data_IF_511533946885
#
_entry.id   IF_511533946885
#
_cell.length_a   1.000
_cell.length_b   1.000
_cell.length_c   1.000
_cell.angle_alpha   90.00
_cell.angle_beta   90.00
_cell.angle_gamma   90.00
#
_symmetry.space_group_name_H-M   'P 1'
#
loop_
_entity.id
_entity.type
_entity.pdbx_description
1 polymer ?
#
# COMPACT_ATOMS: atom_id res chain seq x y z
N UNK A 1 6.79 23.29 -5.66
CA UNK A 1 6.42 22.46 -5.21
C UNK A 1 5.17 22.16 -5.92
N UNK A 2 4.83 20.53 -6.20
CA UNK A 2 3.76 20.20 -6.99
C UNK A 2 2.57 20.89 -5.71
N UNK A 3 2.64 20.41 -4.53
CA UNK A 3 1.91 20.39 -3.63
C UNK A 3 1.89 21.87 -3.19
N UNK A 4 2.40 22.74 -3.67
CA UNK A 4 2.18 24.45 -3.11
C UNK A 4 1.64 25.17 -4.37
N UNK A 5 1.76 24.20 -5.58
CA UNK A 5 0.86 24.19 -6.90
C UNK A 5 -0.29 24.09 -6.55
N UNK A 6 -0.47 23.54 -5.99
CA UNK A 6 -1.96 22.33 -5.83
C UNK A 6 -2.97 23.78 -4.65
N UNK A 7 -1.96 23.76 -3.65
CA UNK A 7 -2.85 24.22 -2.37
C UNK A 7 -2.73 26.11 -3.04
N UNK A 8 -2.37 26.79 -3.55
CA UNK A 8 -2.22 27.55 -4.26
C UNK A 8 -3.56 27.96 -5.20
N UNK A 9 -3.54 26.69 -5.86
CA UNK A 9 -4.89 26.79 -6.70
C UNK A 9 -6.23 26.61 -6.14
N UNK A 10 -5.94 25.45 -5.00
CA UNK A 10 -7.24 25.52 -3.39
C UNK A 10 -7.60 26.74 -3.32
N UNK A 11 -6.64 27.53 -2.85
CA UNK A 11 -7.16 29.18 -1.97
C UNK A 11 -7.25 30.20 -3.35
N UNK A 12 -7.12 30.20 -4.36
CA UNK A 12 -7.36 30.74 -5.77
C UNK A 12 -9.46 30.28 -5.66
N UNK A 13 -9.48 29.47 -5.46
CA UNK A 13 -10.85 28.53 -5.44
C UNK A 13 -12.00 28.84 -4.42
N UNK A 14 -11.03 29.53 -3.23
CA UNK A 14 -12.30 29.86 -1.95
C UNK A 14 -11.66 28.86 -0.84
N UNK A 15 -10.56 27.98 -0.90
CA UNK A 15 -10.63 26.99 0.35
C UNK A 15 -9.65 27.65 1.13
N UNK A 16 -9.61 27.74 2.06
CA UNK A 16 -8.70 28.03 3.48
C UNK A 16 -7.69 27.12 3.67
N UNK A 17 -6.34 28.06 4.18
CA UNK A 17 -5.16 27.06 4.15
C UNK A 17 -4.64 27.25 5.52
N UNK A 18 -4.54 26.45 6.93
CA UNK A 18 -4.49 26.88 8.06
C UNK A 18 -3.18 26.06 8.63
N UNK A 19 -1.62 26.68 8.41
CA UNK A 19 -0.54 26.27 8.16
C UNK A 19 -0.21 26.75 9.72
N UNK A 20 0.74 25.22 10.56
CA UNK A 20 1.04 24.98 11.73
C UNK A 20 -0.17 25.46 12.38
N UNK A 21 -1.10 24.03 12.41
CA UNK A 21 -2.45 24.22 13.06
C UNK A 21 -2.81 22.93 13.38
N UNK A 22 -1.73 22.05 14.50
CA UNK A 22 -2.14 20.66 14.92
C UNK A 22 -3.98 20.76 15.02
N UNK A 23 -4.58 19.70 14.52
CA UNK A 23 -5.87 18.96 14.99
C UNK A 23 -5.46 18.14 16.53
N UNK A 24 -6.31 18.58 17.27
CA UNK A 24 -6.17 18.17 18.54
C UNK A 24 -7.43 17.18 19.41
N UNK A 25 -8.27 17.31 18.33
CA UNK A 25 -9.52 16.29 18.46
C UNK A 25 -10.55 16.08 17.79
N UNK A 26 -11.43 15.23 17.41
CA UNK A 26 -12.45 15.27 16.37
C UNK A 26 -13.61 14.44 17.00
N UNK A 27 -14.81 15.33 17.21
CA UNK A 27 -15.93 15.48 17.74
C UNK A 27 -17.15 14.74 16.80
N UNK A 28 -17.74 13.84 16.51
CA UNK A 28 -19.02 13.47 16.18
C UNK A 28 -20.20 14.17 16.60
N UNK A 29 -21.17 14.38 15.86
CA UNK A 29 -22.34 15.22 16.58
C UNK A 29 -23.22 14.33 16.22
N UNK A 30 -24.48 14.29 16.84
CA UNK A 30 -26.00 13.75 16.35
C UNK A 30 -26.09 13.43 14.93
N UNK A 31 -26.20 14.54 14.53
CA UNK A 31 -26.30 15.11 13.13
C UNK A 31 -25.89 14.54 12.24
N UNK A 32 -24.88 13.66 12.53
CA UNK A 32 -23.71 13.52 11.39
C UNK A 32 -22.48 14.95 11.07
N UNK A 33 -22.54 16.06 11.71
CA UNK A 33 -21.73 17.04 11.75
C UNK A 33 -20.66 17.00 12.02
N UNK A 34 -19.55 17.38 12.39
CA UNK A 34 -18.28 17.19 12.71
C UNK A 34 -17.71 18.53 13.64
N UNK A 35 -17.26 18.53 14.74
CA UNK A 35 -16.19 19.87 15.12
C UNK A 35 -14.53 19.32 15.26
N UNK A 36 -13.59 19.89 14.22
CA UNK A 36 -12.09 19.59 14.06
C UNK A 36 -11.59 20.87 15.41
N UNK A 37 -11.34 19.98 16.48
CA UNK A 37 -10.64 20.92 17.36
C UNK A 37 -9.07 20.81 17.33
N UNK A 38 -8.52 22.58 17.20
CA UNK A 38 -7.23 22.81 17.26
C UNK A 38 -6.53 23.92 18.39
N UNK A 39 -5.61 24.01 17.94
CA UNK A 39 -4.96 24.75 19.37
C UNK A 39 -5.17 26.18 18.66
N UNK A 40 -5.94 26.66 17.96
CA UNK A 40 -6.25 27.77 17.21
C UNK A 40 -7.47 28.24 17.54
N UNK A 41 -8.60 26.96 17.72
CA UNK A 41 -9.87 27.16 17.37
C UNK A 41 -10.35 26.18 17.03
N UNK A 42 -11.87 25.97 16.74
CA UNK A 42 -12.60 24.86 16.74
C UNK A 42 -12.90 25.55 15.28
N UNK A 43 -13.27 24.51 14.70
CA UNK A 43 -14.16 24.18 13.29
C UNK A 43 -14.59 23.30 13.39
N UNK A 44 -16.23 24.38 12.66
CA UNK A 44 -17.72 22.93 12.51
C UNK A 44 -17.58 22.77 11.07
N UNK A 45 -18.06 21.46 10.67
CA UNK A 45 -17.68 21.44 9.52
C UNK A 45 -19.19 20.10 9.04
N UNK A 46 -19.58 19.84 7.88
CA UNK A 46 -20.61 18.85 7.38
C UNK A 46 -19.35 17.63 7.20
N UNK A 47 -18.60 17.87 6.28
CA UNK A 47 -17.45 16.67 6.27
C UNK A 47 -16.09 17.01 6.53
N UNK A 48 -15.55 15.76 7.46
CA UNK A 48 -14.27 15.82 7.58
C UNK A 48 -13.24 14.85 6.78
N UNK A 49 -12.26 14.73 6.30
CA UNK A 49 -11.28 14.35 5.37
C UNK A 49 -9.99 14.37 6.12
N UNK A 50 -9.76 12.70 6.71
CA UNK A 50 -8.69 12.39 6.83
C UNK A 50 -7.37 11.85 5.92
N UNK A 51 -6.32 13.00 5.73
CA UNK A 51 -5.20 12.94 4.69
C UNK A 51 -4.02 12.98 5.64
N UNK A 52 -3.86 12.37 6.13
CA UNK A 52 -2.57 12.69 7.67
C UNK A 52 -1.84 11.99 6.90
N UNK A 53 -1.64 11.45 6.30
CA UNK A 53 0.12 10.54 5.26
C UNK A 53 0.48 9.23 6.37
N UNK A 54 1.87 9.32 6.77
CA UNK A 54 1.75 9.14 8.38
C UNK A 54 1.49 9.15 9.77
N UNK A 55 0.85 10.00 9.65
CA UNK A 55 0.17 10.46 10.87
C UNK A 55 -1.22 9.94 11.15
N UNK A 56 -1.68 9.29 10.34
CA UNK A 56 -3.32 8.98 9.71
C UNK A 56 -3.86 8.07 10.86
N UNK A 57 -3.43 7.35 11.51
CA UNK A 57 -3.74 6.04 12.46
C UNK A 57 -3.59 7.04 13.79
N UNK A 58 -2.90 8.03 14.08
CA UNK A 58 -3.14 8.95 15.41
C UNK A 58 -4.51 9.72 14.97
N UNK A 59 -4.62 9.93 13.78
CA UNK A 59 -6.28 11.01 13.27
C UNK A 59 -7.01 10.15 13.60
N UNK A 60 -7.00 9.13 13.16
CA UNK A 60 -7.93 7.62 12.97
C UNK A 60 -8.35 7.36 14.32
N UNK A 61 -7.53 7.53 15.52
CA UNK A 61 -7.94 7.26 16.65
C UNK A 61 -8.42 8.55 17.28
N UNK A 62 -8.29 9.31 17.24
CA UNK A 62 -9.79 10.76 17.45
C UNK A 62 -10.94 10.52 16.87
N UNK A 63 -11.14 9.81 15.91
CA UNK A 63 -12.22 8.77 15.74
C UNK A 63 -12.64 7.56 15.76
N UNK A 64 -11.68 7.29 16.73
CA UNK A 64 -12.20 5.53 17.32
C UNK A 64 -11.84 4.49 16.15
N UNK A 65 -11.64 4.67 15.23
CA UNK A 65 -10.61 3.97 13.99
C UNK A 65 -9.46 3.78 13.81
N UNK A 66 -9.05 2.50 13.27
CA UNK A 66 -7.35 1.97 13.21
C UNK A 66 -7.73 1.86 11.78
N UNK A 67 -6.78 2.77 11.01
CA UNK A 67 -6.60 2.40 9.63
C UNK A 67 -5.78 1.03 8.85
N UNK A 68 -5.65 0.47 8.06
CA UNK A 68 -4.92 -0.62 8.11
C UNK A 68 -3.94 -0.13 6.79
N UNK A 69 -3.15 0.58 7.73
CA UNK A 69 -1.96 1.06 6.69
C UNK A 69 -0.70 1.03 8.16
N UNK A 70 0.87 1.08 7.36
CA UNK A 70 1.23 1.07 7.92
C UNK A 70 2.82 1.80 7.01
N UNK A 71 3.40 2.55 8.29
CA UNK A 71 4.29 3.75 7.58
C UNK A 71 5.91 2.52 7.62
N UNK A 72 6.72 2.40 6.42
CA UNK A 72 7.81 2.30 6.39
C UNK A 72 9.34 3.01 6.08
N UNK A 73 10.69 2.47 6.80
CA UNK A 73 11.42 3.23 6.24
C UNK A 73 11.48 3.78 4.27
N UNK A 74 11.67 4.63 3.88
CA UNK A 74 12.17 4.36 2.42
C UNK A 74 13.21 5.61 2.23
N UNK A 75 14.47 4.68 1.58
CA UNK A 75 15.66 5.83 1.31
C UNK A 75 15.95 5.60 -0.05
N UNK A 76 16.24 6.55 -0.53
CA UNK A 76 17.24 7.31 -1.52
C UNK A 76 18.08 7.74 -1.89
N UNK A 77 19.61 7.89 -2.57
CA UNK A 77 20.58 9.02 -2.49
C UNK A 77 21.17 9.29 -3.81
N UNK A 78 21.45 10.56 -3.91
CA UNK A 78 21.63 11.46 -5.22
C UNK A 78 23.29 11.23 -4.93
N UNK A 79 23.95 10.62 -6.64
CA UNK A 79 25.29 11.06 -6.61
C UNK A 79 25.49 12.40 -6.94
N UNK A 80 26.95 12.03 -6.90
CA UNK A 80 27.69 13.24 -7.63
C UNK A 80 27.69 13.64 -9.10
N UNK A 81 28.09 14.36 -9.45
CA UNK A 81 28.03 14.59 -11.15
C UNK A 81 29.10 12.76 -12.02
N UNK A 82 27.85 12.67 -12.68
CA UNK A 82 28.76 11.46 -13.41
C UNK A 82 29.27 12.16 -14.94
N UNK A 83 30.15 12.13 -15.40
CA UNK A 83 31.26 11.91 -16.28
C UNK A 83 29.84 11.93 -17.55
N UNK A 84 29.82 10.17 -18.04
CA UNK A 84 28.75 10.15 -18.68
C UNK A 84 27.54 10.85 -18.55
N UNK A 85 26.69 10.79 -18.15
CA UNK A 85 26.05 12.04 -18.25
C UNK A 85 25.86 13.17 -18.36
N UNK A 86 27.06 13.98 -18.14
CA UNK A 86 27.44 15.61 -18.53
C UNK A 86 27.84 15.24 -20.01
N UNK A 87 28.24 14.46 -20.47
CA UNK A 87 28.26 14.26 -21.51
C UNK A 87 27.46 13.77 -23.23
N UNK A 88 26.64 13.30 -22.78
CA UNK A 88 25.67 12.67 -22.98
C UNK A 88 24.93 13.65 -24.00
N UNK A 89 24.75 14.62 -23.93
CA UNK A 89 23.21 15.58 -24.40
C UNK A 89 22.29 14.94 -24.66
N UNK A 90 21.46 14.08 -23.71
CA UNK A 90 20.22 13.97 -23.91
C UNK A 90 19.89 13.40 -22.54
N UNK A 91 18.64 13.86 -21.97
CA UNK A 91 18.52 12.82 -20.30
C UNK A 91 18.01 11.23 -20.80
N UNK A 92 18.85 10.90 -19.23
CA UNK A 92 18.38 9.44 -19.18
C UNK A 92 16.82 9.12 -19.33
N UNK A 93 16.48 7.81 -19.70
CA UNK A 93 15.37 7.26 -19.37
C UNK A 93 15.25 7.14 -17.59
N UNK A 94 14.24 6.91 -17.26
CA UNK A 94 14.34 6.47 -15.55
C UNK A 94 14.10 4.92 -16.11
N UNK A 95 14.83 4.13 -14.79
CA UNK A 95 15.02 2.74 -14.80
C UNK A 95 14.44 2.15 -13.49
N UNK A 96 13.83 1.15 -14.28
CA UNK A 96 13.71 0.16 -13.00
C UNK A 96 13.92 -1.51 -13.29
N UNK A 97 14.60 -1.56 -12.00
CA UNK A 97 15.40 -3.17 -11.85
C UNK A 97 14.73 -4.15 -10.95
N UNK A 98 14.04 -5.01 -11.50
CA UNK A 98 13.04 -5.96 -10.95
C UNK A 98 13.62 -7.13 -10.45
N UNK A 99 14.92 -7.08 -11.01
CA UNK A 99 15.85 -8.29 -10.47
C UNK A 99 17.07 -7.82 -8.92
N UNK A 100 17.19 -6.52 -8.51
CA UNK A 100 17.79 -6.30 -8.06
C UNK A 100 17.39 -4.96 -7.48
N UNK A 101 15.83 -4.53 -7.55
CA UNK A 101 14.93 -3.96 -6.59
C UNK A 101 15.19 -2.67 -5.98
N UNK A 102 15.72 -1.57 -7.41
CA UNK A 102 16.10 0.06 -7.37
C UNK A 102 15.45 0.32 -9.01
N UNK A 103 15.13 1.84 -8.56
CA UNK A 103 15.21 2.07 -9.75
C UNK A 103 16.18 3.71 -9.36
N UNK A 104 16.29 4.02 -10.66
CA UNK A 104 16.87 5.53 -10.99
C UNK A 104 16.64 6.40 -11.98
N UNK A 105 16.60 7.61 -11.90
CA UNK A 105 16.60 8.63 -12.56
C UNK A 105 17.69 9.34 -12.90
N UNK A 106 18.07 10.26 -13.80
CA UNK A 106 18.79 11.95 -14.17
C UNK A 106 18.32 12.58 -12.68
N UNK A 107 19.23 12.92 -11.99
CA UNK A 107 19.17 14.09 -11.29
C UNK A 107 20.34 15.06 -11.69
N UNK A 108 19.75 16.42 -12.17
CA UNK A 108 20.85 16.98 -12.92
C UNK A 108 21.96 16.44 -13.61
N UNK A 109 23.41 16.40 -13.04
CA UNK A 109 24.30 15.68 -13.54
C UNK A 109 24.92 14.25 -13.00
N UNK A 110 24.02 14.16 -12.15
CA UNK A 110 23.86 12.67 -11.43
C UNK A 110 22.66 11.68 -11.17
N UNK A 111 22.70 10.54 -10.97
CA UNK A 111 21.84 9.78 -10.38
C UNK A 111 21.16 10.15 -9.32
N UNK A 112 19.71 10.46 -9.06
CA UNK A 112 18.95 9.97 -8.19
C UNK A 112 18.59 7.84 -7.89
N UNK A 113 19.08 7.41 -6.59
CA UNK A 113 18.72 5.90 -6.84
C UNK A 113 18.22 5.88 -5.48
N UNK A 114 17.16 5.10 -5.23
CA UNK A 114 16.10 4.39 -4.93
C UNK A 114 15.81 2.93 -4.06
N UNK A 115 16.20 2.34 -3.79
CA UNK A 115 15.67 1.24 -3.09
C UNK A 115 14.63 0.29 -2.53
N UNK A 116 14.45 -0.79 -2.72
CA UNK A 116 13.26 -1.73 -1.92
C UNK A 116 14.00 -3.00 -1.50
N UNK A 117 14.27 -2.79 -0.26
CA UNK A 117 15.26 -3.89 0.58
C UNK A 117 15.06 -5.05 1.03
N UNK A 118 15.12 -5.89 1.39
CA UNK A 118 14.58 -7.02 1.89
C UNK A 118 15.01 -7.01 3.74
N UNK A 119 15.52 -6.54 4.19
CA UNK A 119 16.11 -5.29 5.37
C UNK A 119 15.11 -4.42 5.78
N UNK A 120 13.59 -4.37 5.35
CA UNK A 120 13.38 -3.20 5.37
C UNK A 120 12.59 -2.95 7.02
N UNK A 121 12.23 -2.18 7.11
CA UNK A 121 11.67 -1.46 8.75
C UNK A 121 10.64 -0.37 8.50
N UNK A 122 9.62 -0.72 9.49
CA UNK A 122 8.48 -0.52 9.65
C UNK A 122 9.20 0.83 10.66
N UNK A 123 7.90 2.22 10.40
CA UNK A 123 8.22 3.13 11.15
C UNK A 123 7.09 3.88 11.80
N UNK A 124 6.91 4.36 13.18
CA UNK A 124 6.34 4.87 14.00
C UNK A 124 5.22 3.49 14.18
N UNK A 125 5.70 2.40 14.36
CA UNK A 125 4.53 1.82 14.88
C UNK A 125 4.26 1.65 16.44
N UNK A 126 5.20 2.09 17.22
CA UNK A 126 5.18 2.41 19.10
C UNK A 126 5.05 3.64 19.27
N UNK A 127 4.62 4.43 18.46
CA UNK A 127 3.88 5.80 17.92
C UNK A 127 5.05 6.89 17.43
N UNK A 128 4.58 7.72 16.75
CA UNK A 128 5.25 9.01 16.55
C UNK A 128 6.00 10.23 17.16
N UNK A 129 6.77 10.76 17.45
CA UNK A 129 7.59 11.46 18.16
C UNK A 129 6.52 13.07 17.67
N UNK A 130 5.48 13.69 18.63
CA UNK A 130 5.54 14.59 17.83
C UNK A 130 5.99 16.00 17.77
N UNK A 131 6.92 15.99 18.02
CA UNK A 131 8.15 16.79 17.22
C UNK A 131 8.85 16.49 15.92
N UNK A 132 8.20 15.46 15.23
CA UNK A 132 8.73 14.62 13.86
C UNK A 132 7.80 15.40 12.68
N UNK A 133 8.46 16.86 12.40
CA UNK A 133 7.16 17.14 11.47
C UNK A 133 8.38 18.25 10.25
N UNK A 134 8.16 17.89 9.11
CA UNK A 134 8.90 18.65 8.01
C UNK A 134 10.82 17.70 8.33
N UNK A 135 10.81 16.45 8.70
CA UNK A 135 11.79 15.77 9.25
C UNK A 135 11.99 14.62 7.97
N UNK A 136 13.65 14.34 8.51
CA UNK A 136 14.07 12.96 7.44
C UNK A 136 14.27 12.18 8.68
N UNK A 137 14.33 10.31 8.61
CA UNK A 137 14.90 10.11 9.13
C UNK A 137 16.49 9.83 9.15
N UNK A 138 17.04 9.17 9.91
CA UNK A 138 18.68 9.20 9.83
C UNK A 138 19.37 8.26 9.14
N UNK A 139 20.13 8.95 7.83
CA UNK A 139 20.35 8.04 6.35
C UNK A 139 20.84 6.28 7.70
N UNK A 140 20.50 5.20 6.86
CA UNK A 140 20.82 3.80 6.95
C UNK A 140 20.93 3.60 5.64
N UNK A 141 22.21 3.50 4.98
CA UNK A 141 23.18 3.10 4.20
C UNK A 141 22.96 1.56 3.67
N UNK A 142 23.71 0.85 5.46
CA UNK A 142 24.29 -0.49 5.57
C UNK A 142 22.76 -1.01 4.86
N UNK A 143 21.59 -1.17 5.50
CA UNK A 143 20.38 -1.68 5.46
C UNK A 143 20.33 -1.78 3.52
N UNK A 144 20.78 -0.87 2.94
CA UNK A 144 20.56 -0.75 1.31
C UNK A 144 21.64 -2.12 0.32
N UNK A 145 23.09 -2.35 1.52
CA UNK A 145 24.14 -2.62 0.51
C UNK A 145 24.07 -4.20 -0.35
N UNK A 146 23.03 -5.03 -0.04
CA UNK A 146 22.98 -6.20 -1.05
C UNK A 146 22.40 -5.66 -2.36
N UNK A 147 21.17 -4.81 -2.29
CA UNK A 147 20.49 -3.75 -3.84
C UNK A 147 21.37 -3.23 -3.86
N UNK A 148 22.33 -2.28 -3.51
CA UNK A 148 23.53 -1.62 -3.82
C UNK A 148 24.48 -2.21 -4.80
N UNK A 149 24.68 -3.55 -4.24
CA UNK A 149 26.06 -4.24 -4.99
C UNK A 149 25.18 -4.86 -6.37
N UNK A 150 23.74 -5.20 -6.73
CA UNK A 150 23.09 -5.20 -7.93
C UNK A 150 22.90 -4.29 -8.66
N UNK A 151 22.56 -3.33 -7.89
CA UNK A 151 23.05 -1.85 -8.78
C UNK A 151 24.72 -1.61 -9.61
N UNK A 152 25.45 -1.54 -8.46
CA UNK A 152 27.11 -1.34 -9.19
C UNK A 152 27.38 -2.45 -10.44
N UNK A 153 26.77 -3.87 -10.14
CA UNK A 153 27.14 -4.74 -11.15
C UNK A 153 26.72 -3.61 -12.07
N UNK A 154 25.41 -3.45 -12.64
CA UNK A 154 24.69 -3.32 -13.70
C UNK A 154 24.93 -1.69 -13.97
N UNK A 155 25.41 -1.01 -13.15
CA UNK A 155 26.10 0.17 -13.55
C UNK A 155 27.00 1.12 -12.96
N UNK A 156 28.36 -0.11 -13.40
CA UNK A 156 29.27 0.47 -12.79
C UNK A 156 30.31 2.23 -12.32
N UNK A 157 29.64 2.87 -13.30
CA UNK A 157 30.23 4.16 -13.38
C UNK A 157 29.55 4.69 -11.44
N UNK A 158 28.84 3.79 -10.90
CA UNK A 158 28.23 4.18 -9.76
C UNK A 158 29.21 4.08 -8.47
N UNK A 159 30.23 2.71 -8.94
CA UNK A 159 31.68 2.59 -8.38
C UNK A 159 32.52 3.70 -7.55
N UNK A 160 32.54 4.93 -9.17
CA UNK A 160 33.68 5.62 -9.19
C UNK A 160 33.02 7.26 -8.53
N UNK A 161 31.72 7.17 -7.86
CA UNK A 161 31.04 8.23 -7.86
C UNK A 161 30.64 8.51 -6.18
N UNK A 162 30.91 9.83 -5.58
CA UNK A 162 30.27 9.70 -4.16
C UNK A 162 28.82 10.07 -4.18
N UNK A 163 27.94 9.89 -3.03
CA UNK A 163 26.84 10.11 -2.50
C UNK A 163 27.01 11.74 -2.21
N UNK A 164 25.62 12.32 -2.91
CA UNK A 164 26.52 13.83 -2.66
C UNK A 164 25.06 13.97 -1.66
N UNK A 165 23.73 13.19 -1.14
CA UNK A 165 22.69 13.41 -0.50
C UNK A 165 21.84 12.06 -0.33
N UNK A 166 21.82 11.89 0.82
CA UNK A 166 20.65 11.07 1.51
C UNK A 166 19.76 11.51 1.77
N UNK A 167 18.46 10.90 1.48
CA UNK A 167 16.99 11.36 1.78
C UNK A 167 16.43 9.95 2.31
N UNK A 168 16.04 10.00 3.59
CA UNK A 168 15.41 8.85 4.30
C UNK A 168 14.01 9.16 4.91
N UNK A 169 13.02 8.51 4.64
CA UNK A 169 11.37 9.07 5.41
C UNK A 169 10.40 8.18 5.38
N UNK A 170 9.71 8.41 6.24
CA UNK A 170 8.17 7.02 6.26
C UNK A 170 7.58 7.27 5.09
N UNK A 171 7.38 6.42 4.10
CA UNK A 171 6.27 5.97 3.18
C UNK A 171 5.02 5.12 3.41
N UNK A 172 3.23 5.26 3.28
CA UNK A 172 2.99 4.48 3.80
C UNK A 172 2.13 3.61 2.90
N UNK A 173 1.86 2.36 3.85
CA UNK A 173 1.69 0.86 2.82
C UNK A 173 0.30 0.55 3.30
N UNK A 174 -0.67 -0.16 2.71
CA UNK A 174 -1.42 -0.24 3.05
C UNK A 174 -1.52 -2.07 3.11
N UNK A 175 -2.48 -2.81 3.61
CA UNK A 175 -2.41 -3.94 3.30
C UNK A 175 -2.30 -5.28 2.13
N UNK A 176 -2.75 -4.11 1.12
CA UNK A 176 -2.85 -5.20 -0.27
C UNK A 176 -2.14 -3.74 -1.28
N UNK A 177 -1.49 -2.82 -1.15
CA UNK A 177 -0.39 -2.14 -1.65
C UNK A 177 -1.67 -0.97 -2.26
N UNK A 178 -2.53 -1.38 -2.24
CA UNK A 178 -3.52 0.03 -3.17
C UNK A 178 -4.28 0.96 -1.86
N UNK A 179 -4.27 2.14 -2.17
CA UNK A 179 -4.16 3.46 -1.35
C UNK A 179 -6.02 3.39 -0.63
N UNK A 180 -6.24 3.76 0.23
CA UNK A 180 -7.60 4.54 1.00
C UNK A 180 -7.86 5.38 0.30
N UNK A 181 -8.89 5.46 -0.29
CA UNK A 181 -9.96 6.48 -0.91
C UNK A 181 -10.98 6.35 -0.93
N UNK A 182 -11.99 7.29 0.15
CA UNK A 182 -13.15 6.84 0.40
C UNK A 182 -13.72 7.03 1.75
N UNK A 183 -15.14 6.68 1.52
CA UNK A 183 -15.61 6.52 3.18
C UNK A 183 -14.95 5.60 4.25
N UNK A 184 -14.87 6.28 5.67
CA UNK A 184 -14.40 5.88 6.73
C UNK A 184 -15.07 4.51 6.77
N UNK A 185 -14.60 3.52 7.12
CA UNK A 185 -15.90 2.53 7.78
C UNK A 185 -16.96 2.80 9.24
N UNK A 186 -17.95 2.40 9.32
CA UNK A 186 -18.78 3.25 10.39
C UNK A 186 -18.30 4.62 11.09
N UNK A 187 -18.09 5.43 10.09
CA UNK A 187 -18.39 6.67 10.39
C UNK A 187 -19.31 7.64 9.33
N UNK A 188 -20.28 8.73 10.14
CA UNK A 188 -20.80 9.33 8.54
C UNK A 188 -19.93 10.61 8.23
N UNK A 189 -20.15 10.61 6.92
CA UNK A 189 -19.70 12.25 6.80
C UNK A 189 -18.10 12.63 6.98
N UNK A 190 -16.99 11.40 7.16
CA UNK A 190 -15.97 11.25 7.21
C UNK A 190 -15.32 10.43 5.94
N UNK A 191 -14.15 10.71 5.63
CA UNK A 191 -13.36 9.93 4.26
C UNK A 191 -12.14 10.02 4.85
N UNK A 192 -11.68 9.38 3.96
CA UNK A 192 -9.66 9.44 3.96
C UNK A 192 -9.28 9.16 2.26
N UNK A 193 -8.07 9.83 2.40
CA UNK A 193 -6.85 9.67 1.49
C UNK A 193 -5.78 9.44 2.01
N UNK A 194 -5.38 8.35 1.63
CA UNK A 194 -4.02 7.64 2.66
C UNK A 194 -3.21 6.50 1.98
N UNK A 195 -2.53 6.04 2.09
CA UNK A 195 -1.73 5.13 1.50
C UNK A 195 -0.96 5.06 0.13
N UNK A 196 -1.04 6.44 -0.14
CA UNK A 196 -0.34 6.35 -1.27
C UNK A 196 1.21 6.86 -1.40
N UNK A 197 1.49 5.13 -2.29
CA UNK A 197 3.06 5.20 -2.39
C UNK A 197 3.72 6.15 -3.50
N UNK A 198 3.09 6.11 -4.07
CA UNK A 198 3.84 7.27 -5.32
C UNK A 198 2.81 8.56 -5.42
N UNK A 199 2.19 8.97 -3.98
CA UNK A 199 1.72 10.02 -3.96
C UNK A 199 1.72 11.45 -4.72
N UNK A 200 2.71 11.86 -5.34
CA UNK A 200 2.91 12.73 -6.25
C UNK A 200 2.43 12.45 -7.78
N UNK A 201 2.12 11.03 -8.09
CA UNK A 201 1.41 10.70 -9.46
C UNK A 201 0.07 10.53 -9.12
N UNK A 202 -0.64 9.71 -8.23
CA UNK A 202 -1.39 9.51 -8.29
C UNK A 202 -2.28 10.56 -7.15
N UNK A 203 -1.86 11.41 -6.28
CA UNK A 203 -3.06 12.18 -4.99
C UNK A 203 -3.31 12.75 -5.97
N UNK A 204 -3.20 13.66 -7.53
CA UNK A 204 -4.18 14.47 -8.08
C UNK A 204 -5.58 13.37 -8.43
N UNK A 205 -4.99 12.25 -9.04
CA UNK A 205 -6.49 11.83 -9.60
C UNK A 205 -7.42 11.25 -8.26
N UNK A 206 -6.75 10.76 -7.47
CA UNK A 206 -7.61 10.14 -6.32
C UNK A 206 -8.10 11.33 -5.36
N UNK A 207 -7.45 12.68 -5.03
CA UNK A 207 -8.18 13.88 -4.63
C UNK A 207 -9.37 14.56 -5.30
N UNK A 208 -9.25 14.25 -6.66
CA UNK A 208 -10.21 14.44 -7.82
C UNK A 208 -11.72 13.25 -7.92
N UNK A 209 -11.50 11.85 -7.74
CA UNK A 209 -12.40 11.04 -7.39
C UNK A 209 -12.91 11.19 -5.95
N UNK A 210 -12.01 11.34 -4.89
CA UNK A 210 -12.56 11.71 -3.43
C UNK A 210 -13.58 12.96 -3.97
N UNK A 211 -13.21 13.52 -4.15
CA UNK A 211 -13.79 15.21 -4.48
C UNK A 211 -15.63 14.58 -4.56
N UNK A 212 -15.59 14.12 -5.88
CA UNK A 212 -16.93 13.27 -6.65
C UNK A 212 -17.70 12.68 -5.81
N UNK A 213 -17.04 11.74 -4.87
CA UNK A 213 -17.90 10.97 -4.43
C UNK A 213 -18.50 12.15 -2.92
N UNK A 214 -17.65 12.89 -2.42
CA UNK A 214 -18.40 13.64 -1.74
C UNK A 214 -19.20 14.50 -2.02
N UNK A 215 -19.17 15.08 -3.19
CA UNK A 215 -20.28 15.93 -3.62
C UNK A 215 -21.19 15.79 -4.61
N UNK A 216 -20.85 14.37 -5.42
CA UNK A 216 -22.21 13.30 -6.05
C UNK A 216 -22.65 12.12 -5.40
N UNK A 217 -22.14 11.80 -4.18
CA UNK A 217 -22.43 10.54 -3.98
C UNK A 217 -21.73 9.23 -4.69
N UNK A 218 -20.48 9.55 -5.61
CA UNK A 218 -20.29 8.57 -6.68
C UNK A 218 -19.27 9.15 -7.41
N UNK A 219 -18.53 8.26 -7.35
CA UNK A 219 -17.22 8.59 -8.47
C UNK A 219 -17.61 8.21 -9.85
N UNK A 220 -16.85 9.32 -10.76
CA UNK A 220 -17.04 9.07 -12.44
C UNK A 220 -16.70 7.44 -12.78
N UNK A 221 -15.44 6.77 -12.10
CA UNK A 221 -15.17 5.15 -12.22
C UNK A 221 -15.32 4.39 -11.25
N UNK A 222 -15.15 3.17 -11.28
CA UNK A 222 -15.40 2.00 -10.46
C UNK A 222 -14.19 2.39 -9.21
N UNK A 223 -14.03 2.35 -7.75
CA UNK A 223 -13.05 2.82 -7.29
C UNK A 223 -13.34 1.61 -5.89
N UNK A 224 -13.64 0.61 -6.32
CA UNK A 224 -13.77 -0.61 -5.50
C UNK A 224 -12.75 -0.97 -5.29
N UNK A 225 -11.27 -1.20 -5.62
CA UNK A 225 -9.90 -0.89 -5.26
C UNK A 225 -9.01 -0.31 -4.71
N UNK A 226 -9.82 0.58 -4.22
CA UNK A 226 -9.30 1.96 -3.37
C UNK A 226 -10.41 2.71 -2.48
N UNK A 227 -11.55 1.53 -2.34
CA UNK A 227 -12.40 1.80 -1.06
C UNK A 227 -12.02 1.38 0.30
N UNK A 228 -11.87 2.30 1.26
CA UNK A 228 -11.73 1.49 2.69
C UNK A 228 -12.27 0.35 2.88
N UNK A 229 -13.71 0.38 2.62
CA UNK A 229 -14.70 -0.43 3.00
C UNK A 229 -14.42 -2.34 2.64
N UNK A 230 -13.45 -2.33 1.81
CA UNK A 230 -13.21 -3.92 1.07
C UNK A 230 -12.01 -4.23 2.23
N UNK A 231 -12.20 -3.66 3.76
CA UNK A 231 -11.25 -4.17 4.26
C UNK A 231 -12.44 -4.51 5.74
N UNK A 232 -12.01 -5.43 6.71
CA UNK A 232 -13.11 -5.61 7.66
C UNK A 232 -12.04 -5.82 8.67
N UNK A 233 -13.09 -6.34 9.50
CA UNK A 233 -12.22 -6.02 11.04
C UNK A 233 -10.86 -7.16 11.53
N UNK A 234 -10.65 -7.97 10.58
CA UNK A 234 -9.83 -9.09 10.22
C UNK A 234 -8.15 -8.06 10.30
N UNK A 235 -8.46 -6.81 9.77
CA UNK A 235 -7.04 -6.06 9.35
C UNK A 235 -7.01 -5.57 10.90
N UNK A 236 -5.81 -5.90 11.88
CA UNK A 236 -5.44 -5.78 12.81
C UNK A 236 -3.93 -4.85 12.89
N UNK A 237 -3.33 -4.54 13.19
CA UNK A 237 -1.62 -3.66 13.40
C UNK A 237 -0.71 -4.63 12.74
N UNK A 238 -0.87 -5.43 13.45
CA UNK A 238 0.51 -6.92 13.57
C UNK A 238 -0.21 -7.47 12.14
N UNK A 239 -0.81 -7.43 11.38
CA UNK A 239 -1.11 -8.38 10.17
C UNK A 239 -0.68 -7.14 8.88
N UNK A 240 -1.16 -5.71 8.91
CA UNK A 240 -1.04 -4.34 8.94
C UNK A 240 0.50 -4.75 8.26
N UNK A 241 1.52 -4.62 9.30
CA UNK A 241 3.05 -4.20 9.48
C UNK A 241 3.75 -5.54 8.50
N UNK A 242 2.79 -6.71 8.73
CA UNK A 242 3.35 -7.98 8.22
C UNK A 242 3.39 -7.76 6.56
N UNK A 243 1.91 -7.28 6.27
CA UNK A 243 1.56 -7.24 5.05
C UNK A 243 2.32 -6.06 4.27
N UNK A 244 2.80 -4.95 5.19
CA UNK A 244 3.38 -3.78 4.50
C UNK A 244 4.81 -3.93 4.19
N UNK A 245 5.33 -4.86 4.92
CA UNK A 245 7.00 -5.56 5.19
C UNK A 245 6.75 -6.56 3.87
N UNK A 246 6.22 -7.33 3.32
CA UNK A 246 6.20 -7.93 2.03
C UNK A 246 5.75 -7.10 1.24
N UNK A 247 4.68 -6.00 1.36
CA UNK A 247 4.50 -5.35 -0.29
C UNK A 247 5.82 -4.26 -0.54
N UNK A 248 6.59 -4.04 0.04
CA UNK A 248 7.67 -3.03 0.68
C UNK A 248 9.16 -3.93 -0.29
N UNK A 249 8.89 -5.32 -0.15
CA UNK A 249 10.01 -6.31 -0.42
C UNK A 249 9.51 -6.53 -1.91
N UNK A 250 8.39 -6.97 -2.29
CA UNK A 250 8.21 -6.80 -3.50
C UNK A 250 7.54 -6.44 -4.13
N UNK A 251 8.03 -4.76 -3.71
CA UNK A 251 7.49 -3.82 -4.77
C UNK A 251 8.11 -3.78 -6.19
N UNK A 252 9.19 -4.07 -6.26
CA UNK A 252 9.47 -4.29 -8.25
C UNK A 252 10.09 -5.45 -8.48
N UNK A 253 10.01 -6.64 -7.21
CA UNK A 253 10.17 -8.00 -8.13
C UNK A 253 9.12 -8.47 -8.86
N UNK A 254 9.50 -9.53 -10.14
CA UNK A 254 8.62 -9.85 -10.48
C UNK A 254 7.36 -11.01 -10.07
N UNK A 255 6.38 -10.78 -10.76
CA UNK A 255 5.05 -11.58 -10.15
C UNK A 255 4.99 -12.85 -11.29
N UNK A 256 5.49 -14.17 -10.96
CA UNK A 256 4.87 -14.84 -12.01
C UNK A 256 3.29 -15.28 -11.71
N UNK A 257 2.69 -15.67 -13.12
CA UNK A 257 1.04 -15.58 -12.77
C UNK A 257 0.79 -16.96 -11.55
N UNK A 258 0.21 -16.46 -11.08
CA UNK A 258 -0.83 -17.78 -9.49
C UNK A 258 0.45 -17.36 -8.53
N UNK A 259 0.96 -16.31 -8.56
CA UNK A 259 2.15 -16.43 -7.52
C UNK A 259 1.37 -15.40 -6.50
N UNK A 260 1.09 -15.85 -4.89
CA UNK A 260 0.30 -15.25 -4.07
C UNK A 260 1.23 -14.86 -2.80
N UNK A 261 1.06 -13.81 -2.29
CA UNK A 261 1.74 -13.25 -1.18
C UNK A 261 1.50 -14.19 0.24
N UNK A 262 2.56 -14.68 0.42
CA UNK A 262 2.14 -15.93 1.81
C UNK A 262 1.99 -15.31 2.97
N UNK A 263 2.23 -14.16 3.30
CA UNK A 263 2.37 -13.20 4.75
C UNK A 263 1.04 -13.40 5.32
N UNK A 264 0.57 -13.24 6.49
CA UNK A 264 -0.94 -13.20 6.67
C UNK A 264 -1.75 -13.97 6.66
N UNK A 265 -1.58 -15.35 7.07
CA UNK A 265 -2.14 -16.56 6.78
C UNK A 265 -3.16 -16.86 7.85
N UNK A 266 -4.45 -17.41 7.64
CA UNK A 266 -5.37 -17.67 8.79
C UNK A 266 -5.87 -16.64 8.61
N UNK A 267 -5.87 -15.56 8.72
CA UNK A 267 -6.72 -14.31 8.98
C UNK A 267 -8.14 -14.21 9.15
N UNK A 268 -8.46 -15.50 8.16
CA UNK A 268 -10.51 -15.49 8.15
C UNK A 268 -9.84 -17.10 6.94
N UNK A 269 -10.90 -18.21 8.24
CA UNK A 269 -10.57 -19.34 7.76
C UNK A 269 -12.41 -19.84 8.15
N UNK A 270 -12.78 -21.08 7.13
CA UNK A 270 -13.97 -21.15 7.39
C UNK A 270 -13.90 -22.67 8.31
N UNK A 271 -14.54 -23.31 8.69
CA UNK A 271 -14.76 -24.41 9.10
C UNK A 271 -14.06 -25.73 9.00
N UNK A 272 -14.32 -25.51 7.39
CA UNK A 272 -13.70 -26.57 6.52
C UNK A 272 -12.15 -26.57 6.36
N UNK A 273 -11.60 -25.41 6.38
CA UNK A 273 -10.03 -24.70 6.65
C UNK A 273 -9.20 -25.93 7.13
N UNK A 274 -9.20 -26.19 8.30
CA UNK A 274 -8.67 -27.03 8.97
C UNK A 274 -8.78 -28.80 8.18
N UNK A 275 -9.95 -29.18 7.92
CA UNK A 275 -10.01 -30.41 7.19
C UNK A 275 -9.13 -30.63 6.19
N UNK A 276 -9.45 -29.20 4.99
CA UNK A 276 -8.75 -29.59 4.03
C UNK A 276 -7.30 -29.57 4.21
N UNK A 277 -7.12 -28.46 5.17
CA UNK A 277 -5.76 -28.67 5.49
C UNK A 277 -4.51 -30.11 5.78
N UNK A 278 -5.42 -30.76 6.71
CA UNK A 278 -5.32 -32.18 6.91
C UNK A 278 -5.31 -33.28 6.06
N UNK A 279 -6.02 -32.84 4.93
CA UNK A 279 -6.22 -33.48 3.35
C UNK A 279 -4.99 -32.76 2.40
N UNK A 280 -3.76 -32.64 3.01
CA UNK A 280 -2.90 -31.58 2.45
C UNK A 280 -3.27 -30.71 1.22
N UNK A 281 -4.45 -29.97 1.16
CA UNK A 281 -4.70 -28.63 0.45
C UNK A 281 -3.70 -27.47 0.24
N UNK A 282 -3.73 -27.38 -0.77
CA UNK A 282 -3.00 -25.77 -0.87
C UNK A 282 -4.02 -24.57 -1.06
N UNK A 283 -3.52 -23.53 -0.11
CA UNK A 283 -4.24 -22.35 -0.29
C UNK A 283 -3.29 -21.28 -0.40
N UNK A 284 -4.65 -20.34 -0.69
CA UNK A 284 -4.35 -19.13 -1.65
C UNK A 284 -5.36 -17.93 -0.42
N UNK A 285 -5.52 -16.83 -0.54
CA UNK A 285 -5.75 -16.02 0.18
C UNK A 285 -6.55 -15.07 -0.79
N UNK A 286 -7.99 -14.97 -0.49
CA UNK A 286 -9.57 -13.92 -1.28
C UNK A 286 -9.76 -12.95 -0.29
N UNK A 287 -9.35 -12.09 -0.45
CA UNK A 287 -9.94 -10.92 0.34
C UNK A 287 -10.00 -11.37 2.17
N UNK A 288 -8.82 -11.68 2.14
CA UNK A 288 -8.59 -12.30 3.52
C UNK A 288 -8.91 -13.37 4.40
N UNK A 289 -9.79 -14.14 3.06
CA UNK A 289 -10.06 -15.77 3.49
C UNK A 289 -9.17 -16.33 3.05
N UNK A 290 -8.77 -17.70 3.91
CA UNK A 290 -8.08 -18.66 3.33
C UNK A 290 -8.96 -19.33 2.12
N UNK A 291 -8.67 -19.54 1.14
CA UNK A 291 -9.36 -20.31 0.09
C UNK A 291 -8.73 -21.79 -0.54
N UNK A 292 -9.12 -22.82 -0.55
CA UNK A 292 -8.33 -24.03 -1.73
C UNK A 292 -8.20 -23.71 -2.92
N UNK A 293 -7.15 -24.30 -3.33
CA UNK A 293 -6.89 -23.92 -4.91
C UNK A 293 -7.19 -25.42 -5.14
N UNK A 294 -6.12 -26.31 -4.37
CA UNK A 294 -6.29 -27.81 -5.08
C UNK A 294 -5.44 -28.77 -3.82
N UNK A 295 -5.99 -29.57 -3.88
CA UNK A 295 -5.11 -30.91 -3.21
C UNK A 295 -3.72 -31.44 -3.24
N UNK A 296 -3.02 -31.18 -2.92
CA UNK A 296 -1.38 -31.29 -3.32
C UNK A 296 -1.39 -32.72 -4.17
N UNK A 297 -0.56 -32.84 -4.67
CA UNK A 297 0.05 -34.03 -5.45
C UNK A 297 0.65 -35.18 -4.85
N UNK A 298 1.53 -34.46 -4.12
CA UNK A 298 2.55 -35.28 -3.12
C UNK A 298 2.49 -34.40 -1.75
N UNK A 299 2.99 -34.97 -0.28
CA UNK A 299 3.09 -33.84 0.72
C UNK A 299 4.32 -33.20 0.71
N UNK A 300 5.26 -33.46 0.13
CA UNK A 300 6.57 -32.41 -0.31
C UNK A 300 6.05 -31.84 -1.96
N UNK A 301 5.32 -31.57 -2.16
CA UNK A 301 5.48 -30.76 -3.28
C UNK A 301 5.02 -29.31 -3.00
N UNK A 302 6.03 -28.77 -3.73
CA UNK A 302 6.49 -27.38 -3.71
C UNK A 302 5.95 -26.55 -4.98
N UNK A 303 5.08 -25.52 -4.76
CA UNK A 303 4.85 -24.94 -6.44
C UNK A 303 6.31 -24.34 -6.92
N UNK A 304 6.34 -24.16 -8.12
CA UNK A 304 7.42 -23.26 -8.74
C UNK A 304 6.34 -22.26 -9.72
N UNK A 305 7.09 -21.35 -8.96
CA UNK A 305 6.65 -20.03 -9.83
C UNK A 305 7.10 -19.88 -10.98
N UNK A 306 6.56 -20.10 -12.40
CA UNK A 306 6.89 -19.89 -14.18
C UNK A 306 5.77 -19.66 -14.85
N UNK A 307 5.92 -19.11 -15.72
CA UNK A 307 4.87 -19.13 -16.84
C UNK A 307 4.35 -20.73 -17.94
N UNK A 308 5.02 -21.72 -17.24
CA UNK A 308 4.49 -23.02 -17.35
C UNK A 308 3.91 -23.35 -16.48
N UNK A 309 3.05 -24.74 -16.81
CA UNK A 309 2.20 -25.70 -15.96
C UNK A 309 2.81 -26.20 -15.01
N UNK A 310 2.62 -26.12 -13.90
CA UNK A 310 3.14 -27.46 -12.75
C UNK A 310 2.36 -28.41 -12.63
N UNK A 311 3.39 -29.16 -11.68
CA UNK A 311 2.34 -30.38 -11.44
C UNK A 311 0.99 -30.61 -10.96
N UNK A 312 0.65 -29.33 -10.39
CA UNK A 312 -0.89 -29.36 -9.39
C UNK A 312 -1.73 -29.14 -11.11
N UNK A 313 -1.57 -28.80 -12.37
CA UNK A 313 -2.23 -28.57 -13.27
C UNK A 313 -2.69 -30.11 -13.62
N UNK A 314 -2.10 -31.08 -13.48
CA UNK A 314 -2.69 -32.56 -13.65
C UNK A 314 -4.02 -32.81 -12.32
N UNK A 315 -3.95 -32.53 -11.17
CA UNK A 315 -4.47 -32.83 -10.10
C UNK A 315 -5.99 -32.10 -10.85
N UNK A 316 -5.45 -30.19 -10.84
CA UNK A 316 -6.97 -29.99 -11.02
C UNK A 316 -7.53 -30.39 -12.33
N UNK A 317 -6.86 -30.62 -13.17
CA UNK A 317 -7.62 -31.15 -14.82
C UNK A 317 -8.33 -32.28 -14.17
N UNK A 318 -7.89 -33.59 -13.33
CA UNK A 318 -8.44 -34.67 -12.45
C UNK A 318 -9.66 -34.15 -11.72
N UNK A 319 -9.62 -32.89 -11.05
CA UNK A 319 -10.72 -32.33 -9.98
C UNK A 319 -11.93 -32.01 -11.42
N UNK A 320 -11.50 -31.48 -12.11
CA UNK A 320 -12.61 -30.98 -13.23
C UNK A 320 -13.23 -32.02 -13.79
N UNK A 321 -12.45 -33.14 -13.99
CA UNK A 321 -13.20 -34.22 -15.42
C UNK A 321 -14.17 -34.84 -13.82
N UNK A 322 -13.69 -34.81 -12.70
CA UNK A 322 -14.43 -35.84 -11.39
C UNK A 322 -15.94 -34.63 -11.49
N UNK A 323 -15.38 -33.36 -11.51
CA UNK A 323 -17.01 -32.56 -11.14
C UNK A 323 -17.83 -32.93 -12.74
N UNK A 324 -16.91 -32.90 -13.50
CA UNK A 324 -17.95 -32.98 -15.27
C UNK A 324 -18.67 -34.56 -15.16
N UNK A 325 -18.52 -35.51 -14.46
CA UNK A 325 -18.94 -36.55 -14.57
C UNK A 325 -19.60 -37.44 -12.94
N UNK A 326 -19.48 -36.47 -11.99
CA UNK A 326 -19.73 -36.51 -10.36
C UNK A 326 -20.06 -35.59 -9.77
N UNK A 327 -20.46 -36.13 -8.39
CA UNK A 327 -21.38 -34.87 -7.78
C UNK A 327 -20.20 -34.07 -6.93
N UNK A 328 -20.07 -33.04 -6.86
CA UNK A 328 -18.35 -31.92 -6.37
C UNK A 328 -19.42 -31.46 -5.03
N UNK A 329 -18.59 -30.42 -4.16
CA UNK A 329 -19.21 -29.67 -3.47
C UNK A 329 -17.69 -28.87 -3.43
N UNK A 330 -17.87 -27.58 -3.62
CA UNK A 330 -16.99 -26.07 -3.63
C UNK A 330 -17.62 -25.32 -2.93
N UNK A 331 -16.66 -24.89 -1.70
CA UNK A 331 -16.58 -23.70 -0.87
C UNK A 331 -16.22 -22.39 -1.63
N UNK A 332 -17.63 -22.02 -1.69
CA UNK A 332 -17.34 -20.60 -2.11
C UNK A 332 -17.42 -19.47 -1.12
N UNK A 333 -16.37 -19.31 -0.14
CA UNK A 333 -15.89 -18.13 0.11
C UNK A 333 -14.83 -16.65 -0.44
N UNK A 334 -14.65 -15.55 0.49
CA UNK A 334 -14.11 -14.49 -0.28
C UNK A 334 -15.01 -13.62 -1.10
N UNK A 335 -16.64 -13.98 -1.36
CA UNK A 335 -17.71 -12.75 -1.76
C UNK A 335 -18.62 -12.62 -0.80
N UNK A 336 -18.67 -11.40 -0.27
CA UNK A 336 -20.26 -11.02 0.07
C UNK A 336 -21.45 -11.77 -0.18
N UNK A 337 -22.39 -11.86 0.87
CA UNK A 337 -23.92 -12.25 0.65
C UNK A 337 -24.74 -11.30 0.67
N UNK A 338 -25.94 -10.57 -0.07
CA UNK A 338 -26.83 -10.12 0.08
C UNK A 338 -28.36 -10.95 -0.09
N UNK A 339 -28.84 -10.53 1.34
CA UNK A 339 -30.25 -10.68 1.05
C UNK A 339 -31.24 -9.17 0.73
N UNK A 340 -31.96 -9.11 0.07
CA UNK A 340 -32.78 -8.51 -0.97
C UNK A 340 -34.39 -8.61 -0.31
N UNK A 341 -34.68 -7.94 0.75
CA UNK A 341 -36.33 -8.65 1.09
C UNK A 341 -37.05 -6.85 0.96
N UNK A 342 -38.11 -7.18 0.57
CA UNK A 342 -38.94 -6.04 0.24
C UNK A 342 -40.45 -6.59 -0.57
N UNK A 343 -41.54 -5.45 -0.96
CA UNK A 343 -42.74 -6.06 -1.23
C UNK A 343 -42.67 -5.62 -3.13
#
# INVERSE_FOLDING_TARGET
SLCQALARRARKAGAEVYRNTPVTALTQHKDDTWTVHTEKGDIDCEVVINACGYRVNEVGAMMGVQHPVASMEHQYFVTEDIKGIVDAGHRMPLLRCPISDYYCRQEKNGLLIGFYEQDCKTWGMDGIDPHFTNALCPDDLDRITDVLEGAFARMPALQEVGIKNVVNGPITYTIDGAPLVGPIPGKRNAFCIIGLRAGLGEGGGHGWLLAQQIVHGEACYDTWCIDPRRFGSHTNVELTALKAIEDYQNEFRFHFPNEHRPVGRNAKTTPLTPILAAEGAHFTVVNGWERMEYIKPTADFHVIHGFGFDKSFNRVAADVAAVQTNVALAEVNGFNRFEITGA
#
